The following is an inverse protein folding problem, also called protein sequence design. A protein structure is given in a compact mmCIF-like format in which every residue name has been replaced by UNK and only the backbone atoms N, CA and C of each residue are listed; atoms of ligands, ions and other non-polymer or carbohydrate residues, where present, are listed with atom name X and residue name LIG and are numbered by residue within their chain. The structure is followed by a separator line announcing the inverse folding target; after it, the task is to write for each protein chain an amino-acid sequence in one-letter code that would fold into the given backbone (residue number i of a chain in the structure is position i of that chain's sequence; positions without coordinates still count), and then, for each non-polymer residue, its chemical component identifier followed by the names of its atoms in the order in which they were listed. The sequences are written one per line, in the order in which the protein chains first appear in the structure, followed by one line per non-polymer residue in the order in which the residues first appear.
data_IF_902612016999
#
_entry.id   IF_902612016999
#
_cell.length_a   1.000
_cell.length_b   1.000
_cell.length_c   1.000
_cell.angle_alpha   90.00
_cell.angle_beta   90.00
_cell.angle_gamma   90.00
#
_symmetry.space_group_name_H-M   'P 1'
#
loop_
_entity.id
_entity.type
_entity.pdbx_description
1 polymer ?
#
# COMPACT_ATOMS: atom_id res chain seq x y z
N UNK A 1 -5.80 4.45 -13.45
CA UNK A 1 -6.11 4.85 -15.03
C UNK A 1 -7.12 4.13 -15.98
N UNK A 2 -6.55 2.47 -16.17
CA UNK A 2 -6.98 1.44 -16.78
C UNK A 2 -8.35 1.13 -16.38
N UNK A 3 -8.41 1.06 -15.13
CA UNK A 3 -9.68 0.78 -13.96
C UNK A 3 -10.27 1.63 -13.65
N UNK A 4 -11.44 1.69 -13.67
CA UNK A 4 -12.61 2.81 -13.04
C UNK A 4 -12.02 2.42 -11.14
N UNK A 5 -12.38 3.47 -10.22
CA UNK A 5 -12.53 3.22 -8.85
C UNK A 5 -13.48 2.36 -8.71
N UNK A 6 -14.62 2.26 -9.30
CA UNK A 6 -15.96 1.35 -8.66
C UNK A 6 -15.19 -0.21 -8.79
N UNK A 7 -14.10 -0.69 -9.40
CA UNK A 7 -13.37 -1.88 -9.52
C UNK A 7 -12.63 -2.15 -8.13
N UNK A 8 -12.17 -1.18 -7.31
CA UNK A 8 -10.96 -1.40 -6.44
C UNK A 8 -11.94 -1.41 -4.55
N UNK A 9 -12.14 -2.58 -3.95
CA UNK A 9 -12.32 -2.04 -2.86
C UNK A 9 -12.96 -0.73 -2.34
N UNK A 10 -13.95 -0.44 -1.26
CA UNK A 10 -14.01 0.93 -0.86
C UNK A 10 -13.44 0.56 0.44
N UNK A 11 -12.27 1.43 0.70
CA UNK A 11 -10.98 1.76 1.35
C UNK A 11 -11.10 3.54 2.13
N UNK A 12 -11.96 3.64 2.75
CA UNK A 12 -11.67 5.01 2.88
C UNK A 12 -10.96 5.51 4.61
N UNK A 13 -10.24 7.04 4.16
CA UNK A 13 -9.11 6.95 5.01
C UNK A 13 -9.63 7.19 6.54
N UNK A 14 -11.11 7.65 6.66
CA UNK A 14 -11.69 7.82 7.56
C UNK A 14 -11.20 6.49 9.00
N UNK A 15 -11.17 5.58 8.67
CA UNK A 15 -11.01 3.68 9.28
C UNK A 15 -9.82 4.54 10.06
N UNK A 16 -9.02 5.44 9.88
CA UNK A 16 -7.97 5.65 10.46
C UNK A 16 -8.02 6.08 11.82
N UNK A 17 -9.54 7.11 11.76
CA UNK A 17 -10.47 7.67 13.03
C UNK A 17 -10.92 6.92 13.90
N UNK A 18 -11.17 5.72 13.56
CA UNK A 18 -12.21 4.48 14.16
C UNK A 18 -11.29 4.25 15.76
N UNK A 19 -12.82 4.45 16.50
CA UNK A 19 -12.19 3.74 18.05
C UNK A 19 -11.86 2.42 18.29
N UNK A 20 -11.18 1.94 19.17
CA UNK A 20 -10.74 0.87 19.39
C UNK A 20 -11.41 -0.37 19.52
N UNK A 21 -12.74 0.11 19.92
CA UNK A 21 -13.64 -0.78 20.20
C UNK A 21 -14.29 -1.17 18.84
N UNK A 22 -13.74 -0.32 17.89
CA UNK A 22 -14.64 -0.98 16.42
C UNK A 22 -13.98 -2.30 15.68
N UNK A 23 -14.68 -2.77 15.44
CA UNK A 23 -14.53 -4.38 14.64
C UNK A 23 -13.27 -4.07 14.02
N UNK A 24 -13.40 -2.80 13.05
CA UNK A 24 -12.32 -2.56 11.94
C UNK A 24 -11.31 -1.27 12.56
N UNK A 25 -10.69 -1.58 13.29
CA UNK A 25 -9.94 -0.84 13.95
C UNK A 25 -7.97 -1.08 13.58
N UNK A 26 -6.92 0.24 13.47
CA UNK A 26 -5.86 -0.20 13.21
C UNK A 26 -5.33 -1.39 14.03
N UNK A 27 -5.14 -1.39 14.99
CA UNK A 27 -4.65 -1.95 16.11
C UNK A 27 -4.78 -3.31 16.24
N UNK A 28 -6.16 -3.90 15.36
CA UNK A 28 -6.77 -5.26 15.32
C UNK A 28 -5.85 -5.70 14.01
N UNK A 29 -5.06 -5.27 13.51
CA UNK A 29 -4.02 -5.53 11.78
C UNK A 29 -2.78 -5.47 12.19
N UNK A 30 -2.22 -6.85 11.95
CA UNK A 30 -0.63 -7.32 11.70
C UNK A 30 -0.13 -6.12 11.54
N UNK A 31 1.11 -5.89 12.02
CA UNK A 31 1.82 -4.38 11.65
C UNK A 31 2.35 -4.34 10.17
N UNK A 32 2.60 -5.52 9.83
CA UNK A 32 2.87 -5.49 8.23
C UNK A 32 1.54 -4.96 7.39
N UNK A 33 0.77 -5.40 7.40
CA UNK A 33 -0.72 -4.63 6.79
C UNK A 33 -1.16 -3.12 6.98
N UNK A 34 -0.81 -3.40 8.33
CA UNK A 34 -1.33 -1.48 8.76
C UNK A 34 -0.04 -0.89 7.91
N UNK A 35 0.80 -0.91 8.23
CA UNK A 35 2.06 -0.25 7.44
C UNK A 35 1.55 0.47 5.79
N UNK A 36 0.92 -1.12 5.13
CA UNK A 36 0.88 -0.63 4.05
C UNK A 36 -0.60 -0.31 4.05
N UNK A 37 -1.57 -0.34 4.83
CA UNK A 37 -2.71 0.42 4.62
C UNK A 37 -3.21 1.57 4.91
N UNK A 38 -2.37 2.32 5.91
CA UNK A 38 -2.97 3.44 6.25
C UNK A 38 -1.87 4.49 5.52
N UNK A 39 -1.01 4.64 4.05
CA UNK A 39 -0.79 5.16 3.25
C UNK A 39 -1.84 4.68 2.24
N UNK A 40 -1.79 3.60 1.67
CA UNK A 40 -3.16 2.98 0.68
C UNK A 40 -4.64 3.91 1.14
N UNK A 41 -4.62 3.65 2.08
CA UNK A 41 -6.42 4.81 1.97
C UNK A 41 -5.97 6.05 1.77
N UNK A 42 -5.01 6.70 2.18
CA UNK A 42 -4.94 8.09 1.33
C UNK A 42 -5.04 8.30 0.05
N UNK A 43 -3.99 7.34 -0.38
CA UNK A 43 -4.26 6.97 -1.89
C UNK A 43 -5.77 6.68 -2.89
N UNK A 44 -5.89 5.87 -1.71
CA UNK A 44 -7.87 5.53 -2.53
C UNK A 44 -8.99 6.91 -2.06
N UNK A 45 -8.80 7.92 -1.10
CA UNK A 45 -9.68 8.54 -0.52
C UNK A 45 -9.18 9.61 -1.38
N UNK A 46 -8.49 9.88 -1.88
CA UNK A 46 -7.53 11.12 -3.18
C UNK A 46 -7.80 10.74 -4.64
N UNK A 47 -7.99 9.31 -4.74
CA UNK A 47 -8.56 8.68 -5.90
C UNK A 47 -6.88 8.86 -6.89
N UNK A 48 -5.95 8.82 -6.14
CA UNK A 48 -4.97 8.54 -7.08
C UNK A 48 -4.64 7.95 -8.24
N UNK A 49 -4.44 8.78 -9.49
CA UNK A 49 -4.34 8.50 -10.37
C UNK A 49 -2.81 8.54 -11.28
N UNK A 50 -2.51 7.90 -11.69
CA UNK A 50 -1.00 7.20 -12.65
C UNK A 50 -1.32 8.68 -13.52
N UNK A 51 0.17 9.32 -13.89
CA UNK A 51 0.35 10.03 -14.62
C UNK A 51 0.10 10.07 -15.98
N UNK A 52 1.05 8.66 -16.18
CA UNK A 52 1.05 8.03 -17.38
C UNK A 52 1.97 9.45 -18.63
N UNK A 53 3.04 9.48 -18.06
CA UNK A 53 3.31 10.54 -19.37
C UNK A 53 3.69 10.51 -20.77
N UNK A 54 3.55 8.42 -21.27
CA UNK A 54 4.09 8.37 -22.19
C UNK A 54 2.62 8.30 -22.69
N UNK A 55 1.10 7.88 -22.15
CA UNK A 55 -0.19 7.54 -22.91
C UNK A 55 -0.15 6.46 -23.15
N UNK A 56 0.66 5.50 -22.47
CA UNK A 56 0.22 3.97 -22.35
C UNK A 56 -0.67 3.04 -22.14
N UNK A 57 -1.67 2.71 -22.58
CA UNK A 57 -2.67 2.08 -22.19
C UNK A 57 -2.84 0.25 -22.61
N UNK A 58 -3.27 -0.14 -21.56
CA UNK A 58 -3.40 -1.85 -21.67
C UNK A 58 -4.49 -2.32 -21.98
N UNK A 59 -5.38 -1.57 -22.36
CA UNK A 59 -6.64 -2.07 -22.79
C UNK A 59 -7.02 -3.50 -23.33
N UNK A 60 -6.30 -4.03 -24.30
CA UNK A 60 -5.74 -5.56 -24.44
C UNK A 60 -5.47 -6.47 -23.52
N UNK A 61 -5.46 -6.50 -22.27
CA UNK A 61 -5.79 -6.96 -20.84
C UNK A 61 -6.71 -7.29 -20.56
N UNK A 62 -7.65 -6.54 -21.09
CA UNK A 62 -9.40 -6.54 -21.17
C UNK A 62 -10.31 -7.76 -21.63
N UNK A 63 -10.71 -8.58 -21.25
CA UNK A 63 -11.54 -9.40 -22.58
C UNK A 63 -13.11 -8.55 -22.41
N UNK A 64 -13.74 -7.85 -21.46
CA UNK A 64 -14.26 -6.70 -21.34
C UNK A 64 -14.26 -5.19 -21.21
N UNK A 65 -14.70 -4.34 -21.63
CA UNK A 65 -14.02 -3.06 -21.38
C UNK A 65 -14.48 -2.54 -19.68
N UNK A 66 -13.22 -2.26 -19.16
CA UNK A 66 -12.99 -1.89 -18.05
C UNK A 66 -15.13 -1.08 -17.56
N UNK A 67 -14.94 0.16 -18.63
CA UNK A 67 -15.77 0.98 -17.93
C UNK A 67 -17.24 0.47 -18.18
N UNK A 68 -17.15 -0.80 -18.86
CA UNK A 68 -18.76 -2.02 -18.80
C UNK A 68 -18.63 -3.20 -17.52
N UNK A 69 -17.80 -3.59 -16.89
CA UNK A 69 -17.41 -4.27 -15.89
C UNK A 69 -17.87 -4.18 -14.78
N UNK A 70 -18.78 -4.55 -13.66
CA UNK A 70 -19.60 -4.77 -12.39
C UNK A 70 -19.18 -5.80 -11.77
N UNK A 71 -18.45 -6.70 -12.25
CA UNK A 71 -18.15 -7.84 -11.42
C UNK A 71 -16.75 -8.46 -10.89
N UNK A 72 -15.54 -7.52 -11.14
CA UNK A 72 -14.47 -6.92 -10.35
C UNK A 72 -13.87 -8.25 -9.44
N UNK A 73 -15.03 -8.82 -8.32
CA UNK A 73 -14.67 -9.67 -7.65
C UNK A 73 -14.88 -10.81 -7.83
N UNK A 74 -14.42 -12.44 -7.84
CA UNK A 74 -15.18 -13.30 -7.52
C UNK A 74 -16.10 -13.59 -6.76
N UNK A 75 -17.15 -14.42 -7.64
CA UNK A 75 -18.36 -15.15 -6.73
C UNK A 75 -18.27 -15.38 -5.61
N UNK A 76 -18.10 -14.99 -4.10
CA UNK A 76 -18.10 -15.81 -2.87
C UNK A 76 -19.65 -16.52 -2.30
N UNK A 77 -19.44 -17.21 -1.64
CA UNK A 77 -21.04 -17.57 -0.78
C UNK A 77 -20.64 -17.28 0.93
N UNK A 78 -21.88 -17.20 1.73
CA UNK A 78 -21.91 -16.70 2.65
C UNK A 78 -21.50 -15.70 3.29
N UNK A 79 -20.69 -15.51 4.64
CA UNK A 79 -20.33 -14.39 4.76
C UNK A 79 -18.91 -12.97 4.38
N UNK A 80 -18.53 -13.91 3.57
CA UNK A 80 -17.78 -12.99 1.96
C UNK A 80 -18.92 -12.49 1.34
N UNK A 81 -19.88 -13.30 1.22
CA UNK A 81 -20.80 -12.49 -0.07
C UNK A 81 -21.41 -11.17 0.15
N UNK A 82 -21.83 -11.48 2.05
CA UNK A 82 -22.83 -10.09 2.67
C UNK A 82 -21.09 -8.81 3.06
N UNK A 83 -19.78 -8.99 2.87
CA UNK A 83 -19.04 -8.29 3.02
C UNK A 83 -18.94 -7.52 1.62
N UNK A 84 -19.32 -8.34 0.71
CA UNK A 84 -18.98 -7.64 -0.82
C UNK A 84 -19.93 -6.74 -1.05
N UNK A 85 -21.45 -7.13 -0.99
CA UNK A 85 -22.60 -6.42 -0.83
C UNK A 85 -22.51 -5.09 -0.21
N UNK A 86 -21.89 -5.23 1.01
CA UNK A 86 -21.76 -4.02 1.75
C UNK A 86 -20.40 -3.29 1.60
N UNK A 87 -20.01 -3.28 0.77
CA UNK A 87 -18.84 -2.54 0.36
C UNK A 87 -19.38 -1.90 -0.64
N UNK A 88 -20.36 -2.61 -1.52
CA UNK A 88 -20.81 -1.97 -2.43
C UNK A 88 -21.98 -0.95 -2.09
N UNK A 89 -22.54 -1.45 -1.59
CA UNK A 89 -23.87 -0.25 -0.62
C UNK A 89 -23.13 0.49 -0.15
N UNK A 90 -21.96 0.40 0.67
CA UNK A 90 -21.09 1.71 1.70
C UNK A 90 -20.64 2.55 0.99
N UNK A 91 -19.91 2.50 -0.48
CA UNK A 91 -19.42 2.90 -0.84
C UNK A 91 -20.34 4.20 -1.51
N UNK A 92 -22.06 4.19 -1.91
CA UNK A 92 -22.58 5.29 -1.96
C UNK A 92 -22.87 6.01 -1.12
N UNK A 93 -22.30 6.07 0.48
CA UNK A 93 -22.03 6.85 1.24
C UNK A 93 -20.84 7.78 1.48
N UNK A 94 -20.14 7.61 0.37
CA UNK A 94 -18.83 8.02 -0.02
C UNK A 94 -19.08 9.41 0.15
N UNK A 95 -20.18 10.29 -0.64
CA UNK A 95 -20.40 11.91 -0.98
C UNK A 95 -20.99 11.92 0.62
N UNK A 96 -21.28 11.79 1.28
CA UNK A 96 -21.81 12.20 2.51
C UNK A 96 -20.54 12.22 3.77
N UNK A 97 -19.62 11.98 3.21
CA UNK A 97 -18.51 12.00 4.19
C UNK A 97 -18.13 13.29 4.38
N UNK A 98 -17.74 13.83 5.70
CA UNK A 98 -17.88 15.97 5.34
C UNK A 98 -16.30 15.83 5.20
N UNK A 99 -15.90 16.68 4.11
CA UNK A 99 -14.57 17.12 3.98
C UNK A 99 -13.82 17.24 4.53
N UNK A 100 -13.72 18.13 5.92
CA UNK A 100 -13.09 18.38 7.16
C UNK A 100 -13.23 16.84 7.99
N UNK A 101 -13.77 15.85 7.95
CA UNK A 101 -13.39 14.96 8.32
C UNK A 101 -12.91 13.76 7.64
N UNK A 102 -12.40 14.01 6.12
CA UNK A 102 -11.59 13.42 5.27
C UNK A 102 -9.91 14.45 5.72
N UNK A 103 -10.07 15.39 5.62
CA UNK A 103 -8.77 16.27 5.61
C UNK A 103 -8.24 15.78 6.85
N UNK A 104 -9.09 16.22 8.09
CA UNK A 104 -8.49 15.19 9.53
C UNK A 104 -8.09 13.59 9.49
N UNK A 105 -8.38 13.10 8.74
CA UNK A 105 -8.32 11.50 8.68
C UNK A 105 -7.03 11.21 7.86
N UNK A 106 -6.64 12.23 6.68
CA UNK A 106 -5.53 11.94 5.86
C UNK A 106 -4.43 12.69 6.62
N UNK A 107 -4.15 13.62 7.41
CA UNK A 107 -3.48 14.60 8.35
C UNK A 107 -3.48 13.88 9.15
N UNK A 108 -3.96 13.19 10.26
CA UNK A 108 -4.10 11.82 10.91
C UNK A 108 -3.09 10.54 10.27
N UNK A 109 -3.61 10.11 9.22
CA UNK A 109 -2.71 9.48 8.39
C UNK A 109 -1.17 9.54 8.06
N UNK A 110 -1.32 10.26 7.81
CA UNK A 110 0.28 11.01 6.99
C UNK A 110 1.26 11.30 9.13
N UNK A 111 0.33 11.67 9.76
CA UNK A 111 1.01 11.80 10.90
C UNK A 111 1.60 10.25 11.52
N UNK A 112 0.89 9.59 11.19
CA UNK A 112 0.85 8.14 11.71
C UNK A 112 2.18 7.34 10.54
N UNK A 113 1.96 7.58 9.69
CA UNK A 113 2.79 7.00 8.93
C UNK A 113 4.16 7.68 8.91
N UNK A 114 4.98 9.00 9.19
CA UNK A 114 6.16 9.99 9.16
C UNK A 114 6.45 9.63 10.57
N UNK A 115 6.34 9.45 11.67
CA UNK A 115 6.32 8.74 12.52
C UNK A 115 7.01 7.70 12.77
N UNK A 116 6.95 6.90 11.88
CA UNK A 116 7.44 5.13 12.02
C UNK A 116 8.58 5.26 10.89
N UNK A 117 8.79 6.05 9.96
CA UNK A 117 9.79 6.35 8.96
C UNK A 117 10.86 5.99 9.30
N UNK A 118 11.55 5.19 9.41
CA UNK A 118 13.13 4.83 10.00
C UNK A 118 14.25 5.54 9.44
N UNK A 119 14.18 6.63 8.36
CA UNK A 119 15.17 7.27 7.77
C UNK A 119 16.21 6.28 6.90
N UNK A 120 16.11 5.35 7.07
CA UNK A 120 17.18 4.49 6.28
C UNK A 120 16.61 3.69 5.67
N UNK A 121 15.71 2.33 5.81
CA UNK A 121 15.47 1.22 5.28
C UNK A 121 14.22 1.25 4.70
N UNK A 122 13.30 2.30 5.04
CA UNK A 122 12.12 2.49 4.47
C UNK A 122 10.71 2.35 5.38
N UNK A 123 9.77 2.80 5.45
CA UNK A 123 8.51 2.41 6.06
C UNK A 123 8.06 0.85 6.13
N UNK A 124 8.42 0.47 7.29
CA UNK A 124 8.00 -1.50 7.12
C UNK A 124 9.33 -2.07 7.11
N UNK A 125 10.25 -1.90 6.51
CA UNK A 125 10.91 -2.32 5.24
C UNK A 125 10.86 -3.56 4.37
N UNK A 126 9.15 -3.27 3.58
CA UNK A 126 8.95 -3.92 2.80
C UNK A 126 8.37 -3.15 1.58
N UNK A 127 8.40 -3.34 0.30
CA UNK A 127 8.19 -2.73 -0.59
C UNK A 127 6.38 -1.59 -0.53
N UNK A 128 5.59 -3.04 -0.57
CA UNK A 128 4.55 -2.03 -0.54
C UNK A 128 3.88 -0.58 0.30
N UNK A 129 4.12 -0.91 1.56
CA UNK A 129 3.85 0.35 2.37
C UNK A 129 5.15 1.69 1.78
N UNK A 130 6.35 1.16 1.25
CA UNK A 130 7.36 2.34 0.89
C UNK A 130 6.53 3.28 -0.41
N UNK A 131 6.34 2.47 -1.16
CA UNK A 131 5.99 2.89 -2.11
C UNK A 131 4.14 3.30 -2.26
N UNK A 132 3.69 3.20 -1.36
CA UNK A 132 2.29 3.88 -0.79
C UNK A 132 2.87 5.12 -0.61
N UNK A 133 3.60 4.74 0.67
CA UNK A 133 4.06 6.55 1.42
C UNK A 133 4.73 7.55 0.21
N UNK A 134 5.22 6.80 -0.48
CA UNK A 134 6.26 7.48 -1.53
C UNK A 134 5.07 8.52 -2.21
N UNK A 135 4.24 7.82 -3.11
CA UNK A 135 3.51 8.19 -3.74
C UNK A 135 1.96 8.90 -3.04
N UNK A 136 1.88 8.28 -1.49
CA UNK A 136 1.20 9.18 -0.84
C UNK A 136 1.87 10.67 -0.55
N UNK A 137 3.38 10.86 -0.54
CA UNK A 137 3.80 12.30 -0.54
C UNK A 137 3.66 12.83 -1.41
N UNK A 138 4.22 12.25 -3.03
CA UNK A 138 4.15 12.96 -3.87
C UNK A 138 3.04 13.91 -4.32
N UNK A 139 1.73 12.91 -3.84
CA UNK A 139 0.04 13.32 -4.37
C UNK A 139 -0.25 14.56 -3.69
N UNK A 140 0.48 14.27 -2.05
CA UNK A 140 0.30 15.23 -1.43
C UNK A 140 1.21 16.67 -0.92
N UNK A 141 2.03 16.94 -2.54
CA UNK A 141 2.49 17.98 -2.62
C UNK A 141 3.83 18.27 -2.12
N UNK A 142 4.45 17.00 -1.54
CA UNK A 142 5.58 17.15 -1.07
C UNK A 142 6.73 17.68 -1.87
N UNK A 143 7.97 18.51 -1.92
CA UNK A 143 8.86 18.65 -2.64
C UNK A 143 9.81 17.89 -3.01
N UNK A 144 10.48 17.32 -4.32
CA UNK A 144 11.08 16.30 -4.34
C UNK A 144 12.33 16.22 -3.59
N UNK A 145 12.84 16.92 -3.03
CA UNK A 145 13.90 17.56 -1.98
C UNK A 145 13.31 17.46 -0.44
N UNK A 146 12.08 16.90 -0.57
CA UNK A 146 11.76 16.56 1.08
C UNK A 146 12.31 15.58 1.66
N UNK A 147 13.07 15.69 2.70
CA UNK A 147 13.88 14.79 3.75
C UNK A 147 13.52 12.94 3.37
N UNK A 148 11.77 13.10 3.95
CA UNK A 148 11.27 11.17 3.80
C UNK A 148 11.04 11.21 2.36
N UNK A 149 10.47 11.94 1.88
CA UNK A 149 10.52 11.48 0.10
C UNK A 149 12.05 10.96 -0.74
N UNK A 150 12.71 12.32 0.00
CA UNK A 150 14.07 11.78 -0.75
C UNK A 150 14.46 9.90 -0.02
N UNK A 151 14.89 9.84 1.55
CA UNK A 151 14.82 9.00 1.97
C UNK A 151 14.52 7.50 1.52
N UNK A 152 12.79 7.37 1.21
CA UNK A 152 11.45 6.55 0.77
C UNK A 152 12.15 6.11 -0.93
N UNK A 153 12.46 7.03 -1.58
CA UNK A 153 12.94 6.96 -2.86
C UNK A 153 14.46 6.11 -2.95
N UNK A 154 15.44 5.99 -1.77
CA UNK A 154 16.81 5.56 -1.48
C UNK A 154 16.25 4.28 -1.35
N UNK A 155 15.38 4.15 -0.36
CA UNK A 155 15.28 2.86 0.51
C UNK A 155 14.35 1.96 -0.62
N UNK A 156 13.23 2.40 -1.34
CA UNK A 156 12.87 1.84 -2.32
C UNK A 156 13.85 1.64 -3.41
N UNK A 157 15.18 2.03 -3.70
CA UNK A 157 16.51 1.72 -4.72
C UNK A 157 17.32 0.57 -4.00
N UNK A 158 17.13 0.31 -2.53
CA UNK A 158 17.97 -0.60 -2.01
C UNK A 158 17.00 -2.21 -2.23
N UNK A 159 15.67 -2.54 -2.08
CA UNK A 159 15.45 -3.17 -2.85
C UNK A 159 15.72 -4.01 -4.44
N UNK A 160 16.02 -3.04 -5.40
CA UNK A 160 16.67 -3.50 -6.53
C UNK A 160 17.91 -4.09 -6.74
N UNK A 161 17.71 -5.07 -7.58
CA UNK A 161 19.12 -5.92 -7.51
C UNK A 161 19.11 -6.09 -9.15
N UNK A 162 20.69 -5.92 -9.21
CA UNK A 162 20.91 -5.68 -10.32
C UNK A 162 22.10 -7.07 -11.02
N UNK A 163 21.94 -7.98 -12.20
CA UNK A 163 22.65 -8.31 -12.41
C UNK A 163 23.22 -8.89 -13.68
N UNK A 164 24.61 -8.98 -13.73
CA UNK A 164 25.70 -9.35 -14.61
C UNK A 164 24.83 -9.45 -16.06
N UNK A 165 23.70 -10.54 -16.44
CA UNK A 165 22.91 -10.38 -17.15
C UNK A 165 22.24 -9.37 -17.97
N UNK A 166 21.90 -7.84 -16.92
CA UNK A 166 21.62 -6.73 -17.81
C UNK A 166 20.07 -6.64 -17.00
N UNK A 167 19.88 -7.71 -16.52
CA UNK A 167 18.02 -7.68 -16.02
C UNK A 167 18.27 -7.73 -14.69
N UNK A 168 16.93 -6.91 -13.90
CA UNK A 168 16.94 -6.60 -12.67
C UNK A 168 15.62 -6.88 -12.18
N UNK A 169 15.37 -7.08 -10.79
CA UNK A 169 14.42 -7.22 -9.73
C UNK A 169 14.03 -6.83 -8.70
N UNK A 170 12.73 -6.73 -8.34
CA UNK A 170 12.92 -5.25 -7.06
C UNK A 170 12.67 -7.44 -5.93
N UNK A 171 13.66 -7.07 -5.04
CA UNK A 171 12.89 -7.42 -3.64
C UNK A 171 11.84 -6.98 -2.95
N UNK A 172 10.90 -8.30 -2.55
CA UNK A 172 9.92 -8.01 -1.71
C UNK A 172 10.28 -7.40 -0.25
N UNK A 173 11.35 -7.41 0.39
CA UNK A 173 11.59 -7.29 1.33
C UNK A 173 13.15 -7.46 1.65
N UNK A 174 14.21 -6.95 2.97
CA UNK A 174 15.76 -7.79 3.04
C UNK A 174 15.78 -8.91 4.04
N UNK A 175 16.18 -9.72 3.88
CA UNK A 175 16.35 -10.59 5.07
C UNK A 175 18.05 -10.54 6.01
N UNK A 176 18.59 -9.66 5.68
CA UNK A 176 19.92 -9.91 6.18
C UNK A 176 20.32 -10.67 7.84
N UNK A 177 19.03 -10.33 8.88
CA UNK A 177 19.24 -10.39 10.15
C UNK A 177 19.22 -12.47 10.09
N UNK A 178 18.44 -12.52 9.53
CA UNK A 178 17.48 -13.94 9.21
C UNK A 178 18.26 -14.73 8.65
N UNK A 179 19.02 -14.15 7.76
CA UNK A 179 19.75 -15.24 6.73
C UNK A 179 21.48 -15.59 7.47
N UNK A 180 21.80 -14.28 8.55
CA UNK A 180 23.43 -14.32 8.91
C UNK A 180 22.49 -15.33 10.29
N UNK A 181 21.65 -14.99 10.60
CA UNK A 181 21.34 -15.95 12.00
C UNK A 181 21.37 -17.56 11.62
N UNK A 182 20.70 -18.14 10.44
CA UNK A 182 20.36 -19.34 9.86
C UNK A 182 21.86 -19.46 9.54
N UNK A 183 22.97 -18.72 8.71
CA UNK A 183 24.10 -19.34 8.47
C UNK A 183 24.77 -19.91 10.13
N UNK A 184 24.98 -18.91 10.97
CA UNK A 184 25.43 -19.38 12.29
C UNK A 184 25.43 -20.24 12.65
N UNK A 185 23.84 -20.84 12.92
CA UNK A 185 23.14 -21.87 13.55
C UNK A 185 23.88 -23.08 12.76
N UNK A 186 23.62 -22.99 11.42
CA UNK A 186 24.27 -24.18 10.37
C UNK A 186 25.82 -24.14 10.32
N UNK A 187 26.93 -23.44 10.85
CA UNK A 187 28.04 -23.42 10.95
C UNK A 187 28.52 -24.03 12.27
N UNK A 188 27.63 -23.71 13.41
CA UNK A 188 27.92 -24.54 14.49
C UNK A 188 27.62 -25.88 14.83
N UNK A 189 26.41 -26.06 13.78
CA UNK A 189 26.28 -27.83 14.03
C UNK A 189 26.84 -28.57 12.82
N UNK A 190 27.78 -27.52 12.22
CA UNK A 190 28.84 -28.62 11.39
C UNK A 190 29.29 -29.58 11.51
N UNK A 191 29.67 -30.56 11.47
CA UNK A 191 30.75 -31.30 12.12
C UNK A 191 31.86 -31.08 12.13
N UNK A 192 33.16 -31.59 13.09
CA UNK A 192 34.51 -30.97 12.29
C UNK A 192 35.12 -32.25 11.61
N UNK A 193 36.13 -31.24 10.49
CA UNK A 193 36.61 -31.74 9.41
C UNK A 193 37.36 -32.87 10.08
#
# INVERSE_FOLDING_TARGET
GEIPWRGTPFMPVEFVLFPRWAPIHMDKVAYWARTTMVPLLVLCSIRAAAKNPLGVHVQELFVTPPELEREYFPRKRGLQRAFLIADRVVRHLEPLIPRALRRRAIQRAVEWSEARMNGEDGFGGIFPPMVYSYEMMVLLGYPEDHPLRVECKAALKKLVVHRDDGSSYCQPCLSPVWDTAWSVMALEQAPPD
#
